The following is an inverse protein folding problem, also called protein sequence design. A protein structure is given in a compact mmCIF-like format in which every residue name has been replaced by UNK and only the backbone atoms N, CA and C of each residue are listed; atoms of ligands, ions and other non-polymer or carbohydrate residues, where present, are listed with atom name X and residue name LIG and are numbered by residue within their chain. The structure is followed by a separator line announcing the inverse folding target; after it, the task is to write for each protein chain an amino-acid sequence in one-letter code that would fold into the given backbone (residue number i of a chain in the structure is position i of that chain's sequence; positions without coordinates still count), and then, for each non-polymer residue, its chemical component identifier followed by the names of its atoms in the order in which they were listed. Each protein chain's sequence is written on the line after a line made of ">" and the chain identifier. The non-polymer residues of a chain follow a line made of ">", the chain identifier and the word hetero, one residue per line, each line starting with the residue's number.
data_IF_472209295132
#
_entry.id   IF_472209295132
#
_cell.length_a   1.000
_cell.length_b   1.000
_cell.length_c   1.000
_cell.angle_alpha   90.00
_cell.angle_beta   90.00
_cell.angle_gamma   90.00
#
_symmetry.space_group_name_H-M   'P 1'
#
loop_
_entity.id
_entity.type
_entity.pdbx_description
1 polymer ?
#
# COMPACT_ATOMS: atom_id res chain seq x y z
N UNK A 1 25.33 -20.19 -11.53
CA UNK A 1 24.62 -19.31 -10.14
C UNK A 1 22.96 -19.09 -10.66
N UNK A 2 22.43 -19.41 -10.17
CA UNK A 2 20.83 -18.94 -10.38
C UNK A 2 20.33 -17.32 -10.18
N UNK A 3 20.52 -16.71 -11.34
CA UNK A 3 20.16 -15.15 -10.67
C UNK A 3 18.75 -15.31 -10.44
N UNK A 4 18.68 -14.54 -9.29
CA UNK A 4 17.59 -14.44 -8.46
C UNK A 4 16.47 -13.39 -9.01
N UNK A 5 17.13 -12.42 -9.83
CA UNK A 5 16.91 -10.94 -9.98
C UNK A 5 16.08 -11.42 -12.02
N UNK A 6 16.45 -12.54 -12.23
CA UNK A 6 16.46 -12.91 -13.77
C UNK A 6 14.47 -12.64 -13.68
N UNK A 7 13.53 -13.23 -12.19
CA UNK A 7 12.27 -12.76 -12.44
C UNK A 7 11.83 -11.66 -12.64
N UNK A 8 12.81 -10.66 -12.13
CA UNK A 8 12.29 -9.34 -12.26
C UNK A 8 12.73 -8.30 -13.67
N UNK A 9 12.88 -9.02 -15.08
CA UNK A 9 13.28 -8.45 -16.22
C UNK A 9 12.14 -8.53 -17.00
N UNK A 10 12.32 -7.35 -17.66
CA UNK A 10 11.06 -6.69 -18.28
C UNK A 10 10.68 -7.84 -19.15
N UNK A 11 11.45 -8.60 -19.66
CA UNK A 11 10.82 -9.81 -20.36
C UNK A 11 9.71 -10.73 -20.03
N UNK A 12 10.61 -11.21 -18.40
CA UNK A 12 9.43 -12.38 -17.83
C UNK A 12 8.51 -11.54 -17.23
N UNK A 13 8.86 -10.03 -16.41
CA UNK A 13 7.22 -9.95 -16.11
C UNK A 13 6.24 -9.22 -17.48
N UNK A 14 6.76 -8.86 -19.12
CA UNK A 14 6.11 -9.21 -19.87
C UNK A 14 5.31 -10.34 -19.83
N UNK A 15 5.94 -11.79 -19.72
CA UNK A 15 5.50 -12.45 -20.06
C UNK A 15 4.76 -13.25 -18.81
N UNK A 16 4.63 -12.87 -17.74
CA UNK A 16 3.31 -12.89 -16.56
C UNK A 16 2.24 -12.56 -16.89
N UNK A 17 2.88 -10.96 -16.80
CA UNK A 17 1.69 -9.80 -17.42
C UNK A 17 0.79 -10.38 -18.54
N UNK A 18 1.18 -11.26 -19.71
CA UNK A 18 0.47 -11.75 -20.47
C UNK A 18 -0.55 -12.65 -20.12
N UNK A 19 -0.09 -13.81 -18.56
CA UNK A 19 -0.18 -14.92 -18.28
C UNK A 19 -1.83 -14.49 -17.58
N UNK A 20 -1.25 -13.02 -16.71
CA UNK A 20 -2.63 -12.43 -16.13
C UNK A 20 -3.37 -11.70 -17.02
N UNK A 21 -3.22 -11.37 -18.11
CA UNK A 21 -3.79 -10.51 -19.29
C UNK A 21 -3.87 -11.44 -20.88
N UNK A 22 -4.25 -12.96 -20.97
CA UNK A 22 -4.20 -13.64 -22.02
C UNK A 22 -5.09 -12.78 -23.26
N UNK A 23 -3.96 -12.81 -23.98
CA UNK A 23 -4.30 -11.90 -25.56
C UNK A 23 -5.85 -12.73 -26.16
N UNK A 24 -6.22 -11.43 -26.31
CA UNK A 24 -7.17 -11.24 -27.14
C UNK A 24 -7.08 -11.74 -28.64
N UNK A 25 -7.20 -12.92 -28.57
CA UNK A 25 -7.72 -13.41 -30.15
C UNK A 25 -9.20 -13.82 -30.43
N UNK A 26 -10.07 -14.30 -29.04
CA UNK A 26 -11.43 -13.95 -28.44
C UNK A 26 -11.75 -13.64 -27.81
N UNK A 27 -12.32 -12.79 -27.09
CA UNK A 27 -13.06 -12.18 -26.34
C UNK A 27 -13.01 -12.38 -24.91
N UNK A 28 -12.01 -12.49 -24.74
CA UNK A 28 -10.97 -12.53 -22.85
C UNK A 28 -9.93 -11.77 -23.11
N UNK A 29 -10.09 -10.47 -22.86
CA UNK A 29 -9.46 -9.20 -21.94
C UNK A 29 -9.88 -9.31 -20.60
N UNK A 30 -10.40 -10.79 -19.90
CA UNK A 30 -11.05 -10.63 -19.09
C UNK A 30 -10.63 -10.93 -17.08
N UNK A 31 -9.50 -11.51 -16.96
CA UNK A 31 -9.07 -11.64 -15.49
C UNK A 31 -9.00 -10.57 -14.75
N UNK A 32 -8.81 -9.41 -14.77
CA UNK A 32 -8.61 -8.03 -14.08
C UNK A 32 -9.79 -7.59 -14.33
N UNK A 33 -10.24 -7.64 -15.69
CA UNK A 33 -11.43 -6.96 -16.08
C UNK A 33 -12.85 -7.31 -15.05
N UNK A 34 -12.71 -8.60 -14.79
CA UNK A 34 -13.76 -9.56 -14.67
C UNK A 34 -14.30 -9.26 -13.44
N UNK A 35 -13.66 -8.36 -11.98
CA UNK A 35 -14.75 -8.23 -11.05
C UNK A 35 -15.16 -7.02 -11.30
N UNK A 36 -15.07 -6.45 -12.85
CA UNK A 36 -15.49 -4.72 -12.86
C UNK A 36 -16.05 -5.05 -14.14
N UNK A 37 -17.66 -5.34 -14.22
CA UNK A 37 -18.34 -5.76 -15.20
C UNK A 37 -19.70 -4.47 -15.16
N UNK A 38 -19.23 -3.41 -15.06
CA UNK A 38 -20.01 -2.36 -15.45
C UNK A 38 -19.45 -2.28 -16.78
N UNK A 39 -20.04 -2.06 -17.87
CA UNK A 39 -20.52 -1.56 -19.59
C UNK A 39 -19.72 -0.07 -19.57
N UNK A 40 -18.88 0.58 -19.85
CA UNK A 40 -18.84 1.96 -20.04
C UNK A 40 -20.14 2.58 -21.21
N UNK A 41 -20.53 3.58 -20.89
CA UNK A 41 -21.66 4.07 -21.70
C UNK A 41 -20.96 4.62 -22.75
N UNK A 42 -22.01 4.55 -23.90
CA UNK A 42 -21.11 4.69 -25.20
C UNK A 42 -21.63 6.04 -25.58
N UNK A 43 -20.62 7.29 -25.18
CA UNK A 43 -20.66 8.41 -25.42
C UNK A 43 -19.60 8.21 -26.76
N UNK A 44 -19.72 9.76 -27.08
CA UNK A 44 -18.99 10.46 -27.90
C UNK A 44 -17.68 11.11 -27.26
N UNK A 45 -16.76 9.94 -27.47
CA UNK A 45 -15.36 10.11 -26.93
C UNK A 45 -14.80 11.57 -27.14
N UNK A 46 -14.00 12.53 -26.69
CA UNK A 46 -12.75 13.22 -27.08
C UNK A 46 -11.88 13.00 -27.32
N UNK A 47 -11.36 11.94 -26.63
CA UNK A 47 -10.12 10.98 -26.81
C UNK A 47 -10.18 9.41 -26.68
N UNK A 48 -9.68 8.67 -27.02
CA UNK A 48 -9.62 7.32 -27.06
C UNK A 48 -8.62 6.46 -27.01
N UNK A 49 -8.31 6.12 -25.57
CA UNK A 49 -7.39 5.14 -25.17
C UNK A 49 -7.48 4.03 -25.69
N UNK A 50 -6.51 2.95 -25.84
CA UNK A 50 -6.38 1.69 -27.06
C UNK A 50 -5.37 1.07 -26.50
N UNK A 51 -5.31 0.00 -25.13
CA UNK A 51 -4.26 -0.63 -25.52
C UNK A 51 -3.21 -1.10 -26.25
N UNK A 52 -2.11 -0.46 -26.07
CA UNK A 52 -1.26 -1.48 -27.20
C UNK A 52 0.22 -2.01 -27.05
N UNK A 53 0.45 -2.81 -26.85
CA UNK A 53 1.02 -4.06 -26.46
C UNK A 53 2.71 -3.49 -27.10
N UNK A 54 3.30 -2.19 -26.95
CA UNK A 54 4.77 -2.24 -27.70
C UNK A 54 6.26 -2.93 -27.31
N UNK A 55 6.91 -3.25 -28.03
CA UNK A 55 8.38 -3.73 -27.24
C UNK A 55 9.17 -2.72 -26.72
N UNK A 56 9.71 -2.44 -25.77
CA UNK A 56 10.57 -1.18 -24.98
C UNK A 56 11.54 -1.73 -24.71
N UNK A 57 12.45 -1.13 -25.67
CA UNK A 57 14.19 -1.27 -25.87
C UNK A 57 14.56 -1.02 -24.20
N UNK A 58 15.34 -0.97 -23.39
CA UNK A 58 15.92 -0.49 -22.25
C UNK A 58 17.28 -0.38 -23.03
N UNK A 59 17.72 0.57 -22.54
CA UNK A 59 19.53 1.12 -23.05
C UNK A 59 20.13 0.71 -22.21
N UNK A 60 21.87 0.60 -22.59
CA UNK A 60 22.75 0.03 -22.00
C UNK A 60 22.90 0.90 -20.58
N UNK A 61 22.06 2.45 -20.29
CA UNK A 61 22.33 3.08 -19.33
C UNK A 61 21.31 3.01 -18.30
N UNK A 62 20.64 2.06 -19.20
CA UNK A 62 19.18 2.00 -18.10
C UNK A 62 17.71 2.48 -18.08
N UNK A 63 18.04 3.34 -19.26
CA UNK A 63 16.91 4.37 -19.78
C UNK A 63 16.06 3.67 -20.70
N UNK A 64 14.73 3.52 -20.37
CA UNK A 64 14.24 3.24 -21.43
C UNK A 64 13.36 4.35 -22.72
N UNK A 65 13.25 3.62 -23.79
CA UNK A 65 12.78 4.12 -24.94
C UNK A 65 11.40 5.04 -24.82
N UNK A 66 11.80 6.47 -24.92
CA UNK A 66 10.19 6.81 -24.85
C UNK A 66 9.73 7.12 -23.64
N UNK A 67 10.87 6.76 -22.29
CA UNK A 67 10.19 6.96 -20.97
C UNK A 67 10.08 6.08 -20.32
N UNK A 68 9.43 5.67 -18.90
CA UNK A 68 8.12 5.02 -17.90
C UNK A 68 7.34 5.37 -18.70
N UNK A 69 6.03 6.32 -19.48
CA UNK A 69 5.08 6.42 -19.30
C UNK A 69 4.65 5.34 -20.71
N UNK A 70 6.00 5.53 -21.65
CA UNK A 70 5.96 4.58 -22.65
C UNK A 70 5.90 3.10 -22.30
N UNK A 71 6.97 2.52 -20.83
CA UNK A 71 7.20 1.21 -20.67
C UNK A 71 5.41 0.60 -19.57
N UNK A 72 5.01 1.81 -19.09
CA UNK A 72 3.88 1.37 -18.41
C UNK A 72 2.68 1.11 -18.91
N UNK A 73 2.24 2.06 -19.96
CA UNK A 73 1.50 1.61 -20.96
C UNK A 73 1.37 0.91 -22.01
N UNK A 74 2.86 0.30 -22.15
CA UNK A 74 3.03 -1.28 -23.43
C UNK A 74 2.63 -2.32 -22.51
N UNK A 75 2.76 -2.37 -20.82
CA UNK A 75 2.55 -3.48 -19.84
C UNK A 75 1.61 -3.57 -19.37
N UNK A 76 0.88 -2.05 -18.87
CA UNK A 76 -0.58 -2.39 -18.46
C UNK A 76 -1.59 -1.84 -19.36
N UNK A 77 -2.40 -3.01 -19.25
CA UNK A 77 -3.91 -2.38 -20.04
C UNK A 77 -4.68 -1.76 -18.81
N UNK A 78 -5.08 0.03 -19.32
CA UNK A 78 -5.83 0.73 -18.05
C UNK A 78 -7.76 0.86 -18.80
N UNK A 79 -7.87 -0.01 -19.60
CA UNK A 79 -9.28 -0.21 -20.20
C UNK A 79 -10.09 -0.52 -18.86
N UNK A 80 -9.45 -1.35 -17.61
CA UNK A 80 -10.77 -1.63 -16.55
C UNK A 80 -11.36 -0.49 -15.69
N UNK A 81 -10.45 0.89 -16.32
CA UNK A 81 -10.43 2.34 -15.10
C UNK A 81 -12.16 2.52 -16.35
N UNK A 82 -12.09 2.65 -17.04
CA UNK A 82 -13.79 2.86 -17.68
C UNK A 82 -15.27 1.91 -16.60
N UNK A 83 -14.62 1.05 -16.78
CA UNK A 83 -15.56 -0.26 -15.83
C UNK A 83 -15.35 0.31 -14.81
N UNK A 84 -14.56 0.59 -14.00
CA UNK A 84 -14.68 1.52 -12.33
C UNK A 84 -15.76 2.78 -12.40
N UNK A 85 -15.25 3.37 -13.25
CA UNK A 85 -15.74 4.64 -13.17
C UNK A 85 -17.45 5.27 -14.08
N UNK A 86 -17.61 3.70 -14.91
CA UNK A 86 -19.37 4.02 -15.44
C UNK A 86 -20.19 4.49 -14.46
N UNK A 87 -19.95 4.47 -13.72
CA UNK A 87 -21.84 4.78 -12.87
C UNK A 87 -21.34 6.31 -12.30
N UNK A 88 -20.12 7.00 -12.88
CA UNK A 88 -20.19 8.45 -12.78
C UNK A 88 -20.22 9.20 -13.88
N UNK A 89 -20.32 8.75 -15.21
CA UNK A 89 -20.58 8.73 -16.13
C UNK A 89 -22.02 8.88 -16.27
N UNK A 90 -22.85 9.61 -17.27
CA UNK A 90 -24.24 9.57 -17.77
C UNK A 90 -24.53 8.66 -19.46
N UNK A 91 -25.64 8.20 -19.67
CA UNK A 91 -25.92 7.30 -21.05
C UNK A 91 -25.52 8.31 -21.96
N UNK A 92 -26.26 9.70 -21.61
CA UNK A 92 -26.19 10.58 -22.50
C UNK A 92 -25.62 11.87 -22.17
N UNK A 93 -24.92 12.45 -23.03
CA UNK A 93 -24.40 13.56 -23.05
C UNK A 93 -23.91 14.37 -24.04
N UNK A 94 -23.09 15.51 -23.74
CA UNK A 94 -21.90 16.03 -24.53
C UNK A 94 -20.76 15.30 -24.69
N UNK A 95 -19.78 15.28 -26.00
CA UNK A 95 -18.63 14.74 -25.87
C UNK A 95 -17.56 15.07 -24.70
N UNK A 96 -17.06 13.89 -24.39
CA UNK A 96 -16.36 13.99 -23.35
C UNK A 96 -15.08 12.82 -23.40
N UNK A 97 -14.37 13.35 -22.55
CA UNK A 97 -12.80 12.75 -22.44
C UNK A 97 -12.94 11.50 -21.77
N UNK A 98 -12.22 10.67 -21.94
CA UNK A 98 -11.92 9.13 -22.23
C UNK A 98 -11.13 9.20 -20.45
N UNK A 99 -12.30 8.44 -20.06
CA UNK A 99 -11.70 8.61 -18.31
C UNK A 99 -10.49 8.18 -18.16
N UNK A 100 -10.07 6.85 -19.24
CA UNK A 100 -8.45 6.27 -19.08
C UNK A 100 -7.40 7.54 -19.92
N UNK A 101 -7.91 8.43 -20.72
CA UNK A 101 -6.81 9.43 -20.82
C UNK A 101 -6.61 10.25 -20.24
N UNK A 102 -7.39 10.53 -19.25
CA UNK A 102 -7.22 11.92 -18.10
C UNK A 102 -6.62 11.22 -16.86
N UNK A 103 -7.06 9.89 -16.66
CA UNK A 103 -6.56 9.44 -15.72
C UNK A 103 -4.51 9.05 -16.19
N UNK A 104 -4.74 8.15 -17.28
CA UNK A 104 -2.98 8.38 -17.45
C UNK A 104 -2.10 9.63 -17.49
N UNK A 105 -3.08 10.57 -18.16
CA UNK A 105 -2.03 11.90 -18.10
C UNK A 105 -2.11 12.60 -16.36
N UNK A 106 -3.07 12.17 -15.93
CA UNK A 106 -2.26 12.69 -14.39
C UNK A 106 -1.73 11.37 -13.71
N UNK A 107 -1.26 10.77 -13.90
CA UNK A 107 -0.45 9.36 -13.62
C UNK A 107 1.22 9.63 -14.75
N UNK A 108 1.15 10.22 -15.68
CA UNK A 108 2.44 10.57 -16.24
C UNK A 108 3.13 11.67 -15.83
N UNK A 109 2.54 12.87 -15.34
CA UNK A 109 2.72 14.05 -14.52
C UNK A 109 3.25 13.57 -13.59
N UNK A 110 3.04 13.04 -12.79
CA UNK A 110 3.26 11.64 -11.37
C UNK A 110 4.26 11.15 -11.78
N UNK A 111 4.69 10.47 -12.85
CA UNK A 111 6.17 9.70 -12.43
C UNK A 111 7.05 10.63 -13.21
N UNK A 112 7.07 11.59 -13.84
CA UNK A 112 7.94 12.34 -14.62
C UNK A 112 8.18 13.29 -13.66
N UNK A 113 7.51 13.80 -12.38
CA UNK A 113 8.21 14.31 -11.42
C UNK A 113 7.35 15.75 -11.71
N UNK A 114 6.06 16.11 -12.54
CA UNK A 114 5.96 17.18 -12.54
C UNK A 114 4.82 17.88 -11.13
N UNK A 115 5.24 18.35 -10.27
CA UNK A 115 4.63 19.66 -9.45
C UNK A 115 3.18 19.31 -9.23
N UNK A 116 2.63 20.34 -10.71
CA UNK A 116 1.39 20.66 -11.56
C UNK A 116 0.83 20.58 -12.42
N UNK A 117 -0.03 20.53 -12.69
CA UNK A 117 -1.12 20.24 -13.83
C UNK A 117 -0.73 21.48 -15.22
N UNK A 118 -0.77 22.76 -14.42
CA UNK A 118 -0.38 23.73 -15.16
C UNK A 118 1.26 24.38 -15.43
N UNK A 119 2.15 23.15 -14.86
CA UNK A 119 3.37 22.93 -15.54
C UNK A 119 3.70 21.63 -16.47
N UNK A 120 2.49 21.16 -16.21
CA UNK A 120 2.54 19.69 -17.35
C UNK A 120 1.84 19.91 -18.72
N UNK A 121 0.72 20.54 -18.52
CA UNK A 121 -0.39 20.54 -20.09
C UNK A 121 0.71 21.45 -20.94
N UNK A 122 1.97 22.80 -20.43
CA UNK A 122 2.66 23.34 -21.58
C UNK A 122 3.15 22.20 -22.50
N UNK A 123 3.62 20.92 -21.79
CA UNK A 123 4.80 20.14 -22.22
C UNK A 123 3.88 18.89 -23.33
N UNK A 124 2.47 18.69 -22.63
CA UNK A 124 1.75 18.20 -23.49
C UNK A 124 1.12 18.95 -24.07
N UNK A 125 0.88 20.33 -24.27
CA UNK A 125 0.97 20.88 -25.50
C UNK A 125 1.87 20.95 -26.97
N UNK A 126 3.10 20.91 -26.34
CA UNK A 126 3.92 21.07 -27.07
C UNK A 126 4.03 19.70 -28.37
N UNK A 127 4.29 20.20 -29.83
CA UNK A 127 3.78 19.48 -30.80
C UNK A 127 4.87 17.98 -30.50
N UNK A 128 6.17 18.03 -30.27
CA UNK A 128 7.34 17.35 -29.86
C UNK A 128 7.59 16.76 -28.52
N UNK A 129 7.40 17.51 -27.76
CA UNK A 129 7.70 16.97 -26.30
C UNK A 129 6.18 16.13 -25.79
N UNK A 130 5.68 16.77 -26.28
CA UNK A 130 3.99 16.33 -25.84
C UNK A 130 3.46 15.05 -26.68
N UNK A 131 4.21 14.53 -27.84
CA UNK A 131 4.02 13.58 -28.59
C UNK A 131 3.74 12.36 -28.17
N UNK A 132 4.70 11.96 -26.69
CA UNK A 132 4.79 10.97 -26.45
C UNK A 132 3.46 10.40 -25.55
N UNK A 133 3.02 11.17 -24.40
CA UNK A 133 2.09 11.81 -23.76
C UNK A 133 0.89 11.47 -24.56
N UNK A 134 0.62 12.06 -25.21
CA UNK A 134 -1.20 12.11 -25.85
C UNK A 134 -0.86 11.17 -27.14
N UNK A 135 -0.04 10.73 -27.48
CA UNK A 135 0.01 8.98 -28.48
C UNK A 135 -0.50 7.88 -27.12
N UNK A 136 0.24 8.20 -25.86
CA UNK A 136 0.08 7.13 -24.91
C UNK A 136 -1.49 7.21 -24.24
N UNK A 137 -2.26 8.39 -24.09
CA UNK A 137 -3.39 8.64 -23.77
C UNK A 137 -4.40 8.81 -24.86
N UNK A 138 -4.11 8.46 -25.61
CA UNK A 138 -5.27 8.78 -27.19
C UNK A 138 -5.69 9.75 -27.37
N UNK A 139 -4.74 10.75 -27.12
CA UNK A 139 -5.45 12.09 -27.03
C UNK A 139 -4.88 12.93 -28.40
N UNK A 140 -5.83 13.18 -29.35
CA UNK A 140 -5.75 14.01 -30.51
C UNK A 140 -5.22 15.56 -29.93
N UNK A 141 -4.34 15.55 -31.10
CA UNK A 141 -3.81 17.42 -31.21
C UNK A 141 -4.84 18.66 -31.08
N UNK A 142 -6.26 18.09 -31.49
CA UNK A 142 -6.93 18.67 -31.95
C UNK A 142 -8.19 19.03 -29.97
N UNK A 143 -7.87 18.14 -29.28
CA UNK A 143 -8.81 17.61 -28.48
C UNK A 143 -7.58 18.30 -27.02
N UNK A 144 -6.76 18.83 -27.05
CA UNK A 144 -5.74 19.38 -25.55
C UNK A 144 -6.71 19.28 -24.62
N UNK A 145 -6.76 18.60 -23.31
CA UNK A 145 -7.73 19.38 -22.04
C UNK A 145 -6.57 20.25 -21.36
N UNK A 146 -7.71 20.93 -20.95
CA UNK A 146 -7.05 22.17 -19.87
C UNK A 146 -7.16 21.71 -18.67
N UNK A 147 -6.85 22.92 -17.97
CA UNK A 147 -6.33 22.55 -16.20
C UNK A 147 -8.15 22.02 -15.55
N UNK A 148 -9.03 23.02 -15.42
CA UNK A 148 -10.50 23.14 -15.66
C UNK A 148 -11.09 21.36 -15.90
N UNK A 149 -10.67 20.64 -16.83
CA UNK A 149 -10.98 19.59 -17.46
C UNK A 149 -10.66 18.15 -15.97
N UNK A 150 -9.16 18.36 -15.55
CA UNK A 150 -8.54 17.65 -14.52
C UNK A 150 -9.47 17.57 -13.39
N UNK A 151 -9.50 19.59 -13.45
CA UNK A 151 -10.03 19.68 -11.99
C UNK A 151 -11.76 18.95 -11.83
N UNK A 152 -12.41 19.00 -13.14
CA UNK A 152 -13.51 18.42 -13.10
C UNK A 152 -13.50 16.90 -12.83
N UNK A 153 -12.53 16.41 -13.68
CA UNK A 153 -12.68 14.91 -13.90
C UNK A 153 -11.92 13.95 -12.38
N UNK A 154 -11.44 14.41 -11.62
CA UNK A 154 -11.22 14.62 -10.05
C UNK A 154 -12.08 14.27 -9.33
N UNK A 155 -12.89 16.03 -9.27
CA UNK A 155 -13.98 15.80 -8.39
C UNK A 155 -15.44 14.61 -8.93
N UNK A 156 -15.06 14.37 -10.21
CA UNK A 156 -16.23 13.60 -10.61
C UNK A 156 -15.99 12.58 -9.93
N UNK A 157 -14.78 11.32 -9.93
CA UNK A 157 -14.12 10.45 -9.71
C UNK A 157 -14.27 10.25 -8.12
N UNK A 158 -13.69 11.25 -7.61
CA UNK A 158 -13.54 11.64 -6.30
C UNK A 158 -12.34 10.03 -5.61
N UNK A 159 -12.08 10.62 -4.41
CA UNK A 159 -10.57 10.01 -3.59
C UNK A 159 -11.25 8.46 -3.63
N UNK A 160 -12.37 8.36 -3.28
CA UNK A 160 -12.35 6.27 -3.10
C UNK A 160 -12.04 5.62 -4.65
N UNK A 161 -12.45 5.93 -5.82
CA UNK A 161 -12.40 6.05 -6.90
C UNK A 161 -11.18 5.78 -7.29
N UNK A 162 -10.15 6.69 -7.26
CA UNK A 162 -8.46 6.95 -7.34
C UNK A 162 -8.00 5.53 -6.58
N UNK A 163 -8.43 5.52 -5.07
CA UNK A 163 -8.11 4.26 -4.65
C UNK A 163 -8.34 2.79 -4.77
N UNK A 164 -9.42 2.60 -5.47
CA UNK A 164 -9.90 1.57 -6.24
C UNK A 164 -9.09 1.48 -7.32
N UNK A 165 -8.41 2.06 -8.63
CA UNK A 165 -8.07 2.26 -9.37
C UNK A 165 -6.12 1.73 -8.73
N UNK A 166 -5.99 2.41 -8.05
CA UNK A 166 -4.75 2.24 -7.04
C UNK A 166 -4.09 0.68 -6.78
N UNK A 167 -5.61 0.03 -5.82
CA UNK A 167 -5.44 -0.86 -5.19
C UNK A 167 -5.57 -2.21 -6.63
N UNK A 168 -6.66 -2.05 -7.35
CA UNK A 168 -5.99 -2.94 -9.14
C UNK A 168 -4.66 -3.10 -9.34
N UNK A 169 -4.70 -1.20 -9.17
CA UNK A 169 -2.63 -2.05 -9.60
C UNK A 169 -1.58 -2.39 -8.53
N UNK A 170 -1.64 -1.91 -7.71
CA UNK A 170 -0.80 -2.65 -6.55
C UNK A 170 -1.39 -4.28 -6.30
N UNK A 171 -2.48 -4.58 -6.31
CA UNK A 171 -2.90 -6.17 -6.65
C UNK A 171 -1.99 -6.47 -8.23
N UNK A 172 -2.06 -6.05 -9.10
CA UNK A 172 -1.06 -6.39 -10.14
C UNK A 172 0.64 -6.41 -9.83
N UNK A 173 0.83 -5.41 -9.53
CA UNK A 173 2.19 -5.93 -9.02
C UNK A 173 2.58 -6.71 -7.72
N UNK A 174 1.70 -7.25 -6.81
CA UNK A 174 1.42 -8.63 -6.23
C UNK A 174 1.63 -9.70 -6.84
N UNK A 175 0.78 -9.92 -7.75
CA UNK A 175 0.65 -10.91 -9.01
C UNK A 175 2.33 -11.12 -9.49
N UNK A 176 2.68 -9.97 -9.71
CA UNK A 176 3.94 -10.11 -10.48
C UNK A 176 5.00 -10.51 -9.50
N UNK A 177 4.64 -10.58 -8.26
CA UNK A 177 5.63 -10.80 -7.48
C UNK A 177 6.62 -9.66 -6.90
N UNK A 178 6.57 -8.43 -7.76
CA UNK A 178 6.98 -7.30 -7.46
C UNK A 178 7.04 -6.49 -5.99
N UNK A 179 5.71 -7.04 -5.22
CA UNK A 179 5.37 -6.41 -4.12
C UNK A 179 5.34 -7.58 -3.24
N UNK A 180 5.41 -8.05 -1.51
CA UNK A 180 4.89 -8.71 -0.94
C UNK A 180 4.32 -9.05 -0.29
N UNK A 181 4.31 -7.56 -0.10
CA UNK A 181 3.26 -7.18 1.37
C UNK A 181 4.13 -8.02 2.99
N UNK A 182 5.01 -8.25 2.87
CA UNK A 182 5.74 -8.58 3.47
C UNK A 182 6.88 -7.45 4.38
N UNK A 183 6.35 -7.15 5.74
CA UNK A 183 6.94 -6.11 5.99
C UNK A 183 9.01 -6.63 6.27
N UNK A 184 9.81 -5.80 5.13
CA UNK A 184 11.13 -6.25 5.10
C UNK A 184 11.50 -4.89 6.18
N UNK A 185 12.08 -5.67 7.12
CA UNK A 185 13.42 -4.25 7.94
C UNK A 185 14.54 -4.49 7.71
N UNK A 186 15.13 -3.75 6.95
CA UNK A 186 16.54 -3.26 7.40
C UNK A 186 16.96 -2.53 7.77
N UNK A 187 18.06 -2.00 8.14
CA UNK A 187 18.88 -0.85 8.42
C UNK A 187 19.32 -0.09 7.36
N UNK A 188 19.80 0.58 7.27
CA UNK A 188 19.76 1.78 6.12
C UNK A 188 21.09 1.51 5.62
N UNK A 189 22.07 0.65 5.92
CA UNK A 189 22.97 -0.26 5.21
C UNK A 189 23.05 -1.49 4.36
N UNK A 190 21.73 -2.51 4.63
CA UNK A 190 20.92 -3.33 4.13
C UNK A 190 21.86 -4.77 4.36
N UNK A 191 22.83 -4.40 5.83
CA UNK A 191 22.88 -5.23 6.66
C UNK A 191 21.57 -6.40 6.86
N UNK A 192 22.06 -7.53 6.80
CA UNK A 192 20.79 -8.14 7.94
C UNK A 192 21.30 -7.93 9.18
N UNK A 193 20.74 -7.13 9.67
CA UNK A 193 20.78 -6.34 11.19
C UNK A 193 19.56 -7.27 11.74
N UNK A 194 19.53 -7.71 13.34
CA UNK A 194 18.31 -7.99 13.92
C UNK A 194 17.42 -6.71 14.53
N UNK A 195 17.48 -6.17 13.11
CA UNK A 195 16.15 -4.53 13.16
C UNK A 195 14.92 -5.48 13.54
N UNK A 196 14.27 -5.70 14.91
CA UNK A 196 13.21 -6.57 15.13
C UNK A 196 11.87 -5.75 14.95
N UNK A 197 11.50 -5.59 13.40
CA UNK A 197 10.02 -5.03 13.42
C UNK A 197 8.99 -5.74 14.69
N UNK A 198 8.11 -4.80 15.57
CA UNK A 198 7.85 -5.01 16.80
C UNK A 198 6.61 -5.15 16.58
N UNK A 199 6.20 -4.04 14.79
CA UNK A 199 4.79 -3.95 14.75
C UNK A 199 4.11 -5.51 14.40
N UNK A 200 2.60 -5.06 14.18
CA UNK A 200 2.24 -6.39 13.69
C UNK A 200 1.80 -5.98 12.07
N UNK A 201 2.01 -7.26 11.17
CA UNK A 201 2.16 -6.97 9.54
C UNK A 201 0.64 -7.58 9.44
N UNK A 202 -0.78 -8.07 10.31
CA UNK A 202 -1.77 -8.53 10.20
C UNK A 202 -2.78 -7.55 10.86
N UNK A 203 -2.52 -6.04 10.95
CA UNK A 203 -2.90 -4.81 11.80
C UNK A 203 -4.38 -4.77 11.01
N UNK A 204 -5.66 -4.71 11.71
CA UNK A 204 -6.93 -4.42 11.34
C UNK A 204 -7.50 -2.82 12.38
N UNK A 205 -8.71 -2.96 11.84
CA UNK A 205 -9.46 -1.86 12.95
C UNK A 205 -9.58 -1.97 13.76
N UNK A 206 -10.21 -3.40 14.76
CA UNK A 206 -10.13 -3.90 15.79
C UNK A 206 -8.68 -3.82 17.12
N UNK A 207 -7.45 -3.81 15.82
CA UNK A 207 -6.21 -3.83 16.76
C UNK A 207 -6.03 -2.56 17.09
N UNK A 208 -7.12 -1.56 16.86
CA UNK A 208 -7.52 0.01 18.28
C UNK A 208 -7.30 -0.60 19.19
N UNK A 209 -8.11 -1.51 19.29
CA UNK A 209 -8.82 -1.54 20.66
C UNK A 209 -8.69 -2.93 20.73
N UNK A 210 -7.72 -3.53 21.90
CA UNK A 210 -7.11 -5.08 21.97
C UNK A 210 -7.78 -5.47 23.11
N UNK A 211 -8.65 -5.99 23.25
CA UNK A 211 -9.27 -6.57 25.03
C UNK A 211 -8.15 -7.58 25.16
N UNK A 212 -8.12 -7.51 26.55
CA UNK A 212 -7.04 -8.81 27.40
C UNK A 212 -8.14 -9.13 28.05
N UNK A 213 -8.09 -9.90 28.55
CA UNK A 213 -8.69 -11.33 29.83
C UNK A 213 -7.81 -11.14 30.35
N UNK A 214 -8.04 -11.33 32.00
CA UNK A 214 -7.09 -11.98 33.11
C UNK A 214 -5.66 -11.10 33.05
N UNK A 215 -6.19 -9.90 32.92
CA UNK A 215 -5.09 -9.07 33.07
C UNK A 215 -4.47 -9.23 34.65
N UNK A 216 -4.91 -9.12 35.05
CA UNK A 216 -4.91 -9.11 36.90
C UNK A 216 -4.05 -9.97 37.73
N UNK A 217 -4.76 -11.49 36.58
CA UNK A 217 -4.35 -12.80 37.20
C UNK A 217 -3.18 -13.02 36.45
N UNK A 218 -2.65 -12.49 35.29
CA UNK A 218 -1.59 -12.47 34.67
C UNK A 218 -0.20 -11.93 35.68
N UNK A 219 -0.92 -10.71 35.87
CA UNK A 219 -0.18 -9.61 36.42
C UNK A 219 0.56 -10.41 37.81
N UNK A 220 -0.39 -10.67 38.48
CA UNK A 220 -0.58 -11.36 40.42
C UNK A 220 0.31 -12.46 39.71
N UNK A 221 0.39 -13.37 38.97
CA UNK A 221 1.15 -14.68 39.33
C UNK A 221 2.40 -14.06 38.63
N UNK A 222 3.12 -13.08 37.93
CA UNK A 222 4.21 -12.77 37.38
C UNK A 222 4.64 -12.22 38.41
N UNK A 223 4.14 -11.18 39.85
CA UNK A 223 4.71 -10.90 40.33
C UNK A 223 4.63 -11.84 41.74
N UNK A 224 4.15 -12.49 42.19
CA UNK A 224 4.11 -13.74 42.84
C UNK A 224 5.41 -14.41 42.95
N UNK A 225 5.47 -15.05 41.31
CA UNK A 225 6.49 -15.92 40.89
C UNK A 225 8.42 -15.19 41.19
N UNK A 226 8.40 -13.33 41.15
CA UNK A 226 9.36 -12.90 41.23
C UNK A 226 9.69 -13.04 42.42
N UNK A 227 8.67 -12.48 43.60
CA UNK A 227 8.41 -12.75 44.87
C UNK A 227 9.11 -14.04 45.42
N UNK A 228 8.64 -15.23 44.91
CA UNK A 228 9.16 -16.40 45.65
C UNK A 228 10.61 -16.93 44.92
N UNK A 229 10.99 -16.06 43.75
CA UNK A 229 12.05 -16.57 42.98
C UNK A 229 13.19 -15.42 43.66
N UNK A 230 13.34 -14.71 44.31
CA UNK A 230 13.87 -13.05 44.96
C UNK A 230 15.41 -13.63 45.23
N UNK A 231 15.97 -15.15 45.53
CA UNK A 231 17.45 -15.42 45.66
C UNK A 231 17.64 -15.37 43.71
N UNK A 232 17.33 -15.72 43.16
CA UNK A 232 17.71 -15.79 41.63
C UNK A 232 17.75 -14.97 40.91
N UNK A 233 17.43 -13.88 41.39
CA UNK A 233 17.01 -12.93 40.67
C UNK A 233 17.26 -11.33 40.86
N UNK A 234 18.15 -10.46 39.86
CA UNK A 234 18.72 -9.51 40.31
C UNK A 234 17.43 -8.44 40.55
N UNK A 235 17.71 -7.93 42.02
CA UNK A 235 16.78 -6.79 42.60
C UNK A 235 16.93 -6.09 41.63
N UNK A 236 16.27 -4.64 40.50
CA UNK A 236 16.38 -3.78 39.64
C UNK A 236 16.40 -4.50 38.50
N UNK A 237 16.32 -5.28 37.65
CA UNK A 237 15.89 -6.04 36.53
C UNK A 237 14.08 -5.21 36.35
N UNK A 238 13.93 -5.06 34.93
CA UNK A 238 12.65 -4.73 34.57
C UNK A 238 12.00 -5.83 34.05
N UNK A 239 10.53 -6.52 34.27
CA UNK A 239 10.20 -7.57 34.45
C UNK A 239 8.80 -6.91 33.38
N UNK A 240 8.58 -8.01 32.27
CA UNK A 240 7.53 -7.58 31.23
C UNK A 240 7.02 -8.46 31.34
N UNK A 241 5.39 -8.21 31.52
CA UNK A 241 4.20 -9.16 31.33
C UNK A 241 3.54 -9.03 29.88
N UNK A 242 3.53 -10.19 28.80
CA UNK A 242 3.26 -10.37 27.50
C UNK A 242 1.87 -10.76 27.35
N UNK A 243 1.14 -10.79 26.40
CA UNK A 243 -0.15 -11.94 26.01
C UNK A 243 0.14 -11.91 24.61
N UNK A 244 -0.36 -13.16 23.97
CA UNK A 244 -0.09 -13.23 22.61
C UNK A 244 -1.46 -12.60 21.97
N UNK A 245 -1.67 -11.74 20.67
CA UNK A 245 -2.63 -11.00 19.88
C UNK A 245 -3.47 -11.93 20.17
N UNK A 246 -4.82 -11.46 20.14
CA UNK A 246 -6.25 -12.15 20.15
C UNK A 246 -7.29 -12.44 18.98
N UNK A 247 -6.01 -11.89 17.93
CA UNK A 247 -6.57 -11.69 16.54
C UNK A 247 -6.39 -13.18 16.14
N UNK A 248 -7.52 -13.61 14.92
CA UNK A 248 -7.92 -14.66 13.99
C UNK A 248 -7.31 -14.65 13.02
N UNK A 249 -6.55 -13.53 12.19
CA UNK A 249 -5.85 -13.26 11.50
C UNK A 249 -4.60 -13.85 10.96
N UNK A 250 -4.56 -14.66 12.02
CA UNK A 250 -2.86 -15.30 11.40
C UNK A 250 -2.76 -16.73 11.18
N UNK A 251 -2.72 -16.66 9.49
CA UNK A 251 -2.02 -18.61 9.24
C UNK A 251 -1.72 -19.15 10.44
N UNK A 252 -1.89 -20.68 10.35
CA UNK A 252 -1.22 -21.65 11.81
C UNK A 252 0.09 -21.45 12.04
N UNK A 253 0.81 -21.11 10.95
CA UNK A 253 2.30 -21.68 10.80
C UNK A 253 2.78 -20.45 11.25
N UNK A 254 2.41 -19.37 11.82
CA UNK A 254 2.69 -18.04 11.88
C UNK A 254 2.74 -17.42 13.35
N UNK A 255 3.55 -17.62 14.07
CA UNK A 255 3.42 -16.87 15.52
C UNK A 255 3.03 -15.52 15.82
N UNK A 256 1.64 -15.48 16.56
CA UNK A 256 1.70 -14.07 16.95
C UNK A 256 2.45 -13.49 17.73
N UNK A 257 2.49 -12.31 17.02
CA UNK A 257 2.90 -11.14 18.07
C UNK A 257 2.77 -11.02 19.60
N UNK A 258 3.39 -10.28 20.23
CA UNK A 258 3.44 -10.77 21.64
C UNK A 258 3.14 -9.05 22.72
N UNK A 259 1.91 -8.81 22.52
CA UNK A 259 1.36 -7.26 23.46
C UNK A 259 2.15 -7.30 24.42
N UNK A 260 2.92 -6.38 24.53
CA UNK A 260 3.43 -5.55 26.19
C UNK A 260 2.26 -5.19 26.94
N UNK A 261 2.42 -5.54 28.36
CA UNK A 261 0.56 -5.25 28.83
C UNK A 261 1.07 -4.60 30.18
N UNK A 262 2.35 -4.53 30.81
CA UNK A 262 2.78 -3.64 31.91
C UNK A 262 4.92 -3.90 32.25
N UNK A 263 5.13 -3.34 32.44
CA UNK A 263 6.89 -3.44 32.90
C UNK A 263 6.60 -3.18 34.06
N UNK A 264 7.05 -3.48 35.00
CA UNK A 264 7.77 -3.73 36.76
C UNK A 264 9.05 -3.93 36.74
N UNK A 265 9.34 -3.09 37.71
CA UNK A 265 10.92 -2.68 38.76
C UNK A 265 10.83 -3.26 39.11
N UNK A 266 11.15 -3.71 40.13
CA UNK A 266 11.65 -4.02 41.78
C UNK A 266 12.49 -2.77 42.54
N UNK A 267 12.22 -2.01 43.09
CA UNK A 267 13.09 -1.02 43.90
C UNK A 267 13.52 -1.91 45.03
N UNK A 268 14.63 -1.77 45.66
CA UNK A 268 15.01 -2.15 47.13
C UNK A 268 14.55 -0.77 47.98
N UNK A 269 14.36 -1.03 49.11
CA UNK A 269 14.17 -0.35 50.07
C UNK A 269 15.49 -0.19 50.70
N UNK A 270 16.41 0.78 50.57
CA UNK A 270 16.99 0.97 51.71
C UNK A 270 16.69 1.95 52.86
N UNK A 271 16.36 1.36 54.15
CA UNK A 271 15.85 1.64 55.39
C UNK A 271 15.34 3.39 56.03
N UNK A 272 14.62 3.90 56.66
CA UNK A 272 14.22 3.40 57.61
C UNK A 272 12.94 4.49 57.67
N UNK A 273 11.57 3.63 58.41
CA UNK A 273 10.48 4.39 59.11
C UNK A 273 9.13 3.34 59.21
N UNK A 274 8.19 2.99 59.97
CA UNK A 274 6.99 2.46 60.02
C UNK A 274 5.99 2.55 59.32
N UNK A 275 5.85 3.23 58.16
CA UNK A 275 4.29 3.94 57.79
C UNK A 275 3.61 2.95 56.80
N UNK A 276 2.43 2.27 57.10
CA UNK A 276 1.45 1.54 55.89
C UNK A 276 1.27 2.64 54.41
N UNK A 277 2.34 2.24 53.93
CA UNK A 277 2.24 2.79 52.50
C UNK A 277 2.82 1.85 51.35
N UNK A 278 1.96 1.19 50.64
CA UNK A 278 3.31 0.86 49.69
C UNK A 278 3.27 1.85 48.62
N UNK A 279 4.35 1.97 48.28
CA UNK A 279 4.61 3.21 47.77
C UNK A 279 5.17 2.69 45.88
N UNK A 280 4.26 2.83 45.54
CA UNK A 280 4.48 3.12 43.67
C UNK A 280 4.75 2.67 43.05
N UNK A 281 4.62 1.66 42.12
CA UNK A 281 5.19 1.29 40.27
C UNK A 281 5.32 2.76 39.72
N UNK A 282 6.43 2.54 39.23
CA UNK A 282 6.53 3.36 37.96
C UNK A 282 6.13 3.00 36.70
N UNK A 283 4.97 3.37 35.78
CA UNK A 283 4.62 2.94 34.76
C UNK A 283 5.51 3.35 33.52
N UNK A 284 6.72 3.33 32.91
CA UNK A 284 7.29 3.94 31.94
C UNK A 284 5.94 3.46 30.45
N UNK A 285 5.25 4.37 30.54
CA UNK A 285 4.46 4.38 28.62
C UNK A 285 5.19 3.92 27.62
N UNK A 286 5.90 3.55 27.01
CA UNK A 286 6.27 3.25 26.16
C UNK A 286 5.43 2.62 25.02
N UNK A 287 4.75 3.60 24.90
CA UNK A 287 3.74 2.74 23.81
C UNK A 287 2.56 4.08 23.64
N UNK A 288 3.04 5.07 22.21
CA UNK A 288 2.13 5.64 21.98
C UNK A 288 0.45 5.47 21.39
N UNK A 289 -0.34 5.66 22.37
CA UNK A 289 -1.82 5.83 22.39
C UNK A 289 -2.36 4.01 22.77
N UNK A 290 -3.29 4.46 22.82
CA UNK A 290 -4.60 3.44 23.24
C UNK A 290 -4.76 2.22 24.47
N UNK A 291 -4.17 2.79 25.73
CA UNK A 291 -5.25 1.58 26.98
C UNK A 291 -6.40 2.75 27.83
N UNK A 292 -7.63 2.62 27.34
CA UNK A 292 -8.41 3.47 28.46
C UNK A 292 -8.74 2.10 29.40
N UNK A 293 -8.64 2.20 30.66
CA UNK A 293 -9.07 1.03 31.40
C UNK A 293 -10.43 1.62 31.93
N UNK A 294 -11.70 0.70 31.06
CA UNK A 294 -12.75 0.89 32.37
C UNK A 294 -12.28 -0.52 33.04
N UNK A 295 -12.54 0.18 34.46
CA UNK A 295 -13.15 -0.85 35.98
C UNK A 295 -14.93 -0.45 35.50
N UNK A 296 -14.99 -1.46 36.04
CA UNK A 296 -16.72 -1.20 36.50
C UNK A 296 -17.28 -0.41 37.09
#
# INVERSE_FOLDING_TARGET
>A
MVNHFEKFTVNNISKRLNKINPESSSGQALKISLSHQRPFPKLHLLSKYQFKKRFIKVFPDGNVQGGYPRMITSLIDFSFIRSLVAHCYAVFGPPCYDPVSLFLLDLFRYIDGYQDMSRFLPVVLDQDQGRGYRTYAGISTDNIPCEATFSNFRSRIGENLYNEIFHVLVDIFHQLEMITFKILTHDGTLYPTLARYKGCTYFCQECQSITVNDVTRKVRNRILYRLNNLSKNNLGSECRVYTDCPSNRFPEDVKKPKIELFALRGVGSTSQRPSNSLSMMENQRKNKKILQYYSE
#
